data_IF_123435375887
#
_entry.id   IF_123435375887
#
_cell.length_a   1.000
_cell.length_b   1.000
_cell.length_c   1.000
_cell.angle_alpha   90.00
_cell.angle_beta   90.00
_cell.angle_gamma   90.00
#
_symmetry.space_group_name_H-M   'P 1'
#
loop_
_entity.id
_entity.type
_entity.pdbx_description
1 polymer ?
#
# COMPACT_ATOMS: atom_id res chain seq x y z
N UNK A 1 32.31 -35.04 -3.74
CA UNK A 1 31.06 -35.13 -4.50
C UNK A 1 29.80 -34.85 -3.35
N UNK A 2 29.03 -33.56 -3.56
CA UNK A 2 27.68 -33.59 -3.39
C UNK A 2 27.31 -32.07 -3.78
N UNK A 3 26.77 -31.85 -5.22
CA UNK A 3 26.40 -30.68 -5.34
C UNK A 3 25.26 -30.55 -4.63
N UNK A 4 25.25 -29.49 -3.75
CA UNK A 4 24.08 -28.90 -2.80
C UNK A 4 23.53 -27.56 -4.21
N UNK A 5 22.42 -28.87 -4.36
CA UNK A 5 21.74 -27.32 -5.58
C UNK A 5 21.65 -26.36 -4.77
N UNK A 6 21.61 -25.44 -4.23
CA UNK A 6 20.93 -24.68 -3.24
C UNK A 6 19.84 -23.72 -4.02
N UNK A 7 18.76 -24.50 -4.00
CA UNK A 7 17.39 -23.95 -3.72
C UNK A 7 17.25 -22.64 -3.30
N UNK A 8 17.66 -21.57 -4.68
CA UNK A 8 17.49 -19.83 -3.86
C UNK A 8 16.18 -20.01 -3.91
N UNK A 9 15.92 -20.01 -2.63
CA UNK A 9 14.04 -20.18 -1.65
C UNK A 9 13.92 -18.57 -2.09
N UNK A 10 13.11 -18.12 -3.00
CA UNK A 10 12.66 -16.62 -3.52
C UNK A 10 11.97 -16.27 -2.81
N UNK A 11 12.31 -14.88 -2.18
CA UNK A 11 12.14 -14.21 -1.03
C UNK A 11 10.52 -13.75 -1.28
N UNK A 12 9.10 -14.40 -0.49
CA UNK A 12 8.22 -13.84 -0.91
C UNK A 12 7.70 -12.26 -1.17
N UNK A 13 7.30 -11.58 -2.11
CA UNK A 13 7.15 -10.75 -2.23
C UNK A 13 6.73 -9.39 -1.20
N UNK A 14 5.64 -10.50 0.11
CA UNK A 14 5.08 -9.46 0.88
C UNK A 14 6.39 -9.22 2.20
N UNK A 15 7.51 -10.02 1.87
CA UNK A 15 8.31 -9.99 2.81
C UNK A 15 9.56 -8.91 2.33
N UNK A 16 9.90 -8.69 1.07
CA UNK A 16 10.20 -7.38 0.68
C UNK A 16 9.42 -6.28 0.71
N UNK A 17 8.02 -6.20 0.91
CA UNK A 17 7.87 -5.20 1.56
C UNK A 17 7.75 -4.40 2.93
N UNK A 18 7.72 -5.60 3.73
CA UNK A 18 7.91 -5.68 5.32
C UNK A 18 8.97 -5.18 5.88
N UNK A 19 10.43 -5.63 5.12
CA UNK A 19 11.18 -5.83 5.21
C UNK A 19 12.44 -4.72 5.16
N UNK A 20 11.27 -3.69 4.70
CA UNK A 20 11.69 -2.03 4.55
C UNK A 20 10.85 -1.22 5.09
N UNK A 21 11.54 -0.59 6.03
CA UNK A 21 11.20 0.66 7.15
C UNK A 21 10.43 1.72 6.34
N UNK A 22 11.00 1.96 5.89
CA UNK A 22 10.34 3.13 4.36
C UNK A 22 9.30 2.81 3.51
N UNK A 23 9.15 1.89 3.29
CA UNK A 23 8.29 0.95 2.65
C UNK A 23 6.85 0.43 3.53
N UNK A 24 7.01 0.40 4.26
CA UNK A 24 6.44 0.19 5.53
C UNK A 24 5.67 1.79 5.92
N UNK A 25 6.49 2.21 6.41
CA UNK A 25 6.46 4.46 6.78
C UNK A 25 5.20 5.22 4.99
N UNK A 26 5.80 4.57 4.27
CA UNK A 26 5.23 5.21 2.92
C UNK A 26 3.50 4.78 3.04
N UNK A 27 3.70 3.09 3.07
CA UNK A 27 2.17 2.57 2.81
C UNK A 27 1.54 3.37 3.79
N UNK A 28 1.86 3.01 5.15
CA UNK A 28 1.12 3.51 6.42
C UNK A 28 0.82 5.03 6.12
N UNK A 29 1.49 5.85 5.32
CA UNK A 29 1.29 7.14 4.80
C UNK A 29 -0.23 7.18 3.75
N UNK A 30 0.77 7.12 2.69
CA UNK A 30 0.22 7.36 1.81
C UNK A 30 -1.24 6.48 1.42
N UNK A 31 -1.28 5.17 1.81
CA UNK A 31 -2.87 4.35 1.87
C UNK A 31 -4.14 5.29 2.72
N UNK A 32 -3.86 5.02 3.83
CA UNK A 32 -4.76 6.56 4.40
C UNK A 32 -5.05 7.55 3.96
N UNK A 33 -4.10 8.23 3.44
CA UNK A 33 -3.98 9.63 2.63
C UNK A 33 -4.70 9.59 1.22
N UNK A 34 -4.53 8.43 0.68
CA UNK A 34 -5.29 8.12 -0.54
C UNK A 34 -6.83 7.74 -0.48
N UNK A 35 -6.83 7.00 0.50
CA UNK A 35 -8.96 6.63 1.21
C UNK A 35 -9.11 7.74 1.64
N UNK A 36 -8.44 8.76 2.41
CA UNK A 36 -9.48 10.00 3.03
C UNK A 36 -9.06 10.77 1.42
N UNK A 37 -8.52 10.97 0.74
CA UNK A 37 -9.15 11.95 -0.38
C UNK A 37 -9.88 11.32 -1.01
N UNK A 38 -9.94 10.35 -1.85
CA UNK A 38 -10.89 9.86 -2.24
C UNK A 38 -12.32 9.87 -1.49
N UNK A 39 -12.12 9.41 -0.31
CA UNK A 39 -13.65 9.43 0.27
C UNK A 39 -14.19 10.87 -0.11
N UNK A 40 -13.50 11.94 0.81
CA UNK A 40 -13.64 13.27 0.58
C UNK A 40 -14.05 13.66 -0.78
N UNK A 41 -13.46 13.45 -1.87
CA UNK A 41 -14.15 13.17 -3.44
C UNK A 41 -15.46 12.98 -3.28
N UNK A 42 -15.41 11.72 -3.18
CA UNK A 42 -16.71 11.10 -3.01
C UNK A 42 -17.66 11.94 -2.48
N UNK A 43 -17.69 12.37 -1.12
CA UNK A 43 -18.41 13.10 0.13
C UNK A 43 -18.84 14.65 -1.05
N UNK A 44 -17.74 15.36 -1.36
CA UNK A 44 -18.31 16.70 -1.87
C UNK A 44 -18.73 16.31 -2.94
N UNK A 45 -18.85 15.14 -4.01
CA UNK A 45 -19.18 15.38 -5.61
C UNK A 45 -21.09 14.75 -4.89
N UNK A 46 -21.51 14.35 -3.71
CA UNK A 46 -23.06 14.31 -3.01
C UNK A 46 -23.52 15.29 -2.12
N UNK A 47 -22.45 16.71 -1.77
CA UNK A 47 -22.63 17.51 -1.11
C UNK A 47 -24.12 18.67 -2.10
N UNK A 48 -25.38 18.87 -2.07
CA UNK A 48 -25.95 19.69 -2.93
C UNK A 48 -25.40 20.77 -3.06
N UNK A 49 -25.03 21.48 -3.97
CA UNK A 49 -24.49 22.61 -4.29
C UNK A 49 -25.58 23.72 -4.43
N UNK A 50 -26.94 23.70 -4.34
CA UNK A 50 -28.08 24.00 -4.67
C UNK A 50 -29.00 23.76 -3.57
N UNK A 51 -28.81 24.22 -2.25
CA UNK A 51 -29.60 24.50 -1.38
C UNK A 51 -31.06 26.03 -1.62
N UNK A 52 -31.83 25.76 -3.00
CA UNK A 52 -33.32 26.08 -3.43
C UNK A 52 -34.15 25.14 -3.12
#
# INVERSE_FOLDING_TARGET
MEGREERSERVPWPQVLLDDIFLILMAGLVVPTLFYLIWGLIDLGFIPLFGR
#
